data_IF_584801208126
#
_entry.id   IF_584801208126
#
_cell.length_a   1.000
_cell.length_b   1.000
_cell.length_c   1.000
_cell.angle_alpha   90.00
_cell.angle_beta   90.00
_cell.angle_gamma   90.00
#
_symmetry.space_group_name_H-M   'P 1'
#
loop_
_entity.id
_entity.type
_entity.pdbx_description
1 polymer ?
#
# COMPACT_ATOMS: atom_id res chain seq x y z
N UNK A 1 -44.98 39.03 1.01
CA UNK A 1 -45.37 38.19 0.02
C UNK A 1 -44.45 38.21 -1.15
N UNK A 2 -44.43 37.25 -2.17
CA UNK A 2 -43.65 36.12 -1.38
C UNK A 2 -42.33 35.72 -2.24
N UNK A 3 -41.41 34.94 -2.14
CA UNK A 3 -41.38 33.66 -2.31
C UNK A 3 -41.31 33.15 -3.35
N UNK A 4 -40.81 31.54 -3.51
CA UNK A 4 -39.92 30.98 -3.88
C UNK A 4 -38.67 31.15 -5.05
N UNK A 5 -37.88 29.69 -5.08
CA UNK A 5 -37.81 28.74 -5.35
C UNK A 5 -37.60 28.31 -6.87
N UNK A 6 -36.54 27.50 -6.68
CA UNK A 6 -36.05 26.07 -7.73
C UNK A 6 -36.67 26.55 -9.08
N UNK A 7 -35.57 26.35 -10.01
CA UNK A 7 -35.54 25.76 -11.15
C UNK A 7 -34.09 24.61 -11.64
N UNK A 8 -33.85 24.31 -11.58
CA UNK A 8 -32.90 23.34 -12.45
C UNK A 8 -33.03 23.08 -13.51
N UNK A 9 -32.35 23.21 -14.79
CA UNK A 9 -31.94 22.09 -15.57
C UNK A 9 -33.01 22.67 -16.66
N UNK A 10 -32.65 22.10 -17.74
CA UNK A 10 -31.43 22.14 -18.51
C UNK A 10 -32.03 22.32 -20.11
N UNK A 11 -30.47 22.38 -21.28
CA UNK A 11 -30.65 22.42 -22.74
C UNK A 11 -29.69 23.59 -22.88
N UNK A 12 -28.61 22.75 -23.87
CA UNK A 12 -28.72 21.91 -24.83
C UNK A 12 -27.48 22.10 -25.69
N UNK A 13 -26.23 21.21 -26.36
CA UNK A 13 -25.41 21.38 -26.89
C UNK A 13 -25.23 21.87 -28.13
N UNK A 14 -23.82 22.57 -28.30
CA UNK A 14 -24.00 22.95 -29.65
C UNK A 14 -24.36 24.30 -30.22
N UNK A 15 -23.48 25.55 -29.27
CA UNK A 15 -23.09 26.56 -30.43
C UNK A 15 -21.59 26.70 -30.14
N UNK A 16 -20.82 26.01 -31.60
CA UNK A 16 -19.66 26.07 -31.85
C UNK A 16 -19.90 28.18 -32.05
N UNK A 17 -19.80 28.78 -31.52
CA UNK A 17 -19.24 30.04 -31.50
C UNK A 17 -18.30 29.79 -32.69
N UNK A 18 -17.84 29.52 -34.22
CA UNK A 18 -17.20 29.46 -34.99
C UNK A 18 -16.83 30.88 -35.64
N UNK A 19 -16.05 31.62 -34.33
CA UNK A 19 -15.53 33.11 -34.76
C UNK A 19 -14.77 32.96 -34.98
N UNK A 20 -14.52 33.11 -36.94
CA UNK A 20 -13.41 32.96 -37.63
C UNK A 20 -12.07 33.21 -37.81
N UNK A 21 -10.97 32.90 -37.38
CA UNK A 21 -9.58 32.83 -37.27
C UNK A 21 -9.20 34.82 -37.79
N UNK A 22 -10.51 35.20 -38.52
CA UNK A 22 -9.90 36.51 -39.45
C UNK A 22 -10.28 37.75 -38.67
N UNK A 23 -11.25 37.01 -37.66
CA UNK A 23 -11.73 38.82 -36.92
C UNK A 23 -10.83 39.46 -35.49
N UNK A 24 -10.10 38.90 -35.48
CA UNK A 24 -9.19 39.96 -34.16
C UNK A 24 -7.69 39.18 -34.64
N UNK A 25 -7.00 39.98 -35.62
CA UNK A 25 -5.58 39.95 -35.69
C UNK A 25 -4.27 40.33 -34.56
N UNK A 26 -5.00 41.09 -33.17
CA UNK A 26 -4.46 41.92 -32.48
C UNK A 26 -4.31 39.98 -31.20
N UNK A 27 -5.23 39.63 -31.05
CA UNK A 27 -5.64 38.99 -29.68
C UNK A 27 -4.55 37.75 -30.05
N UNK A 28 -4.70 36.95 -30.84
CA UNK A 28 -3.63 35.57 -31.40
C UNK A 28 -2.14 36.32 -30.94
N UNK A 29 -1.92 37.30 -30.85
CA UNK A 29 0.01 37.90 -30.49
C UNK A 29 -0.10 37.67 -29.07
N UNK A 30 -1.14 37.99 -28.28
CA UNK A 30 -1.12 38.27 -26.64
C UNK A 30 -1.29 36.65 -26.46
N UNK A 31 -1.80 36.05 -27.04
CA UNK A 31 -2.14 34.19 -26.57
C UNK A 31 -0.90 33.21 -26.50
N UNK A 32 -0.37 33.07 -25.34
CA UNK A 32 0.01 32.34 -25.52
C UNK A 32 -0.42 30.40 -26.11
N UNK A 33 0.03 29.98 -26.99
CA UNK A 33 -0.41 28.94 -27.80
C UNK A 33 -1.10 27.67 -27.22
N UNK A 34 -2.68 27.95 -26.40
CA UNK A 34 -3.05 26.75 -25.49
C UNK A 34 -2.08 25.60 -25.19
N UNK A 35 -1.44 24.93 -27.06
CA UNK A 35 -0.95 23.82 -26.37
C UNK A 35 0.72 23.98 -26.20
N UNK A 36 0.87 24.72 -26.09
CA UNK A 36 2.52 24.85 -24.60
C UNK A 36 1.73 24.89 -22.93
N UNK A 37 0.69 25.60 -22.41
CA UNK A 37 0.18 25.96 -21.36
C UNK A 37 -0.39 24.48 -21.07
N UNK A 38 -1.05 23.25 -21.81
CA UNK A 38 -1.48 22.14 -21.41
C UNK A 38 -0.16 20.96 -20.65
N UNK A 39 0.30 20.90 -21.56
CA UNK A 39 2.00 20.04 -20.88
C UNK A 39 2.68 20.88 -19.62
N UNK A 40 2.60 21.98 -19.40
CA UNK A 40 3.46 22.17 -18.89
C UNK A 40 2.48 22.46 -16.80
N UNK A 41 0.58 22.66 -17.44
CA UNK A 41 -0.27 22.36 -16.23
C UNK A 41 -0.07 20.98 -15.96
N UNK A 42 -0.10 20.02 -17.16
CA UNK A 42 -0.28 18.81 -16.66
C UNK A 42 1.05 18.08 -15.34
N UNK A 43 2.11 18.71 -16.48
CA UNK A 43 3.62 18.75 -15.45
C UNK A 43 3.45 19.03 -14.12
N UNK A 44 2.77 20.10 -13.93
CA UNK A 44 2.99 20.75 -12.72
C UNK A 44 1.69 19.81 -11.79
N UNK A 45 1.09 19.14 -12.31
CA UNK A 45 -0.01 19.01 -11.24
C UNK A 45 0.28 17.06 -10.81
N UNK A 46 1.29 16.33 -11.87
CA UNK A 46 1.99 15.41 -11.80
C UNK A 46 3.09 15.87 -10.65
N UNK A 47 3.64 16.82 -10.42
CA UNK A 47 4.89 17.24 -9.53
C UNK A 47 4.22 17.03 -8.05
N UNK A 48 3.19 18.02 -8.21
CA UNK A 48 2.30 18.37 -6.75
C UNK A 48 1.81 17.22 -6.16
N UNK A 49 1.77 15.90 -6.87
CA UNK A 49 1.04 14.75 -6.62
C UNK A 49 2.37 13.84 -6.02
N UNK A 50 3.65 13.92 -7.26
CA UNK A 50 4.44 12.75 -6.69
C UNK A 50 5.15 13.41 -4.99
N UNK A 51 5.06 14.89 -4.88
CA UNK A 51 5.94 15.74 -3.75
C UNK A 51 4.77 15.35 -2.65
N UNK A 52 3.34 15.19 -2.56
CA UNK A 52 2.52 14.94 -1.78
C UNK A 52 2.81 13.30 -1.13
N UNK A 53 2.87 12.36 -2.11
CA UNK A 53 3.52 11.18 -1.75
C UNK A 53 4.78 10.60 -0.91
N UNK A 54 5.81 11.54 -1.79
CA UNK A 54 6.69 11.93 -0.72
C UNK A 54 7.10 12.43 1.22
N UNK A 55 5.86 13.30 0.62
CA UNK A 55 5.65 13.69 2.10
C UNK A 55 5.14 12.73 3.26
N UNK A 56 4.01 12.17 2.63
CA UNK A 56 3.05 11.04 3.36
C UNK A 56 4.03 9.62 3.49
N UNK A 57 4.43 9.75 2.84
CA UNK A 57 5.65 8.20 2.83
C UNK A 57 6.76 8.76 4.31
N UNK A 58 7.37 9.52 4.28
CA UNK A 58 8.25 10.17 5.41
C UNK A 58 7.58 10.75 6.22
N UNK A 59 6.21 11.27 6.42
CA UNK A 59 5.22 10.80 7.69
C UNK A 59 5.36 9.25 8.30
N UNK A 60 4.77 8.44 7.22
CA UNK A 60 4.10 6.93 7.97
C UNK A 60 5.55 6.24 8.05
N UNK A 61 7.17 6.87 7.68
CA UNK A 61 7.91 5.49 7.54
C UNK A 61 8.24 6.37 9.47
N UNK A 62 8.12 7.36 9.52
CA UNK A 62 8.42 8.31 11.44
C UNK A 62 7.21 7.14 12.19
N UNK A 63 5.87 7.59 11.77
CA UNK A 63 4.71 6.87 12.80
C UNK A 63 5.02 5.27 13.00
N UNK A 64 5.60 4.46 11.85
CA UNK A 64 5.64 3.06 11.68
C UNK A 64 7.17 2.49 12.88
N UNK A 65 8.20 3.48 12.69
CA UNK A 65 9.46 3.43 13.51
C UNK A 65 9.33 3.68 14.67
N UNK A 66 8.35 4.43 14.54
CA UNK A 66 8.26 4.94 16.73
C UNK A 66 6.64 4.00 17.32
N UNK A 67 5.71 3.89 16.47
CA UNK A 67 4.45 3.40 16.87
C UNK A 67 4.83 2.14 17.21
N UNK A 68 5.28 1.38 16.18
CA UNK A 68 5.75 -0.11 16.09
C UNK A 68 6.26 -0.78 17.45
N UNK A 69 7.19 -0.30 18.05
CA UNK A 69 8.51 -0.38 18.94
C UNK A 69 7.17 -0.42 20.21
N UNK A 70 7.04 0.76 20.26
CA UNK A 70 6.05 1.49 21.46
C UNK A 70 5.36 0.52 21.76
N UNK A 71 4.40 -0.16 20.97
CA UNK A 71 3.37 -0.93 20.74
C UNK A 71 4.30 -2.51 22.12
N UNK A 72 5.00 -2.89 21.03
CA UNK A 72 5.93 -3.92 21.38
C UNK A 72 6.47 -3.87 22.98
N UNK A 73 6.86 -2.25 23.36
CA UNK A 73 7.01 -2.58 24.98
C UNK A 73 6.48 -2.54 25.36
N UNK A 74 5.08 -2.19 25.18
CA UNK A 74 4.10 -1.75 25.92
C UNK A 74 3.37 -3.55 26.17
N UNK A 75 3.58 -4.59 25.17
CA UNK A 75 3.06 -5.86 25.58
C UNK A 75 4.19 -6.88 25.80
N UNK A 76 5.42 -6.20 26.11
CA UNK A 76 6.45 -7.15 26.24
C UNK A 76 6.53 -7.45 28.08
N UNK A 77 6.16 -6.50 28.97
CA UNK A 77 5.80 -7.33 30.20
C UNK A 77 4.58 -8.31 30.21
N UNK A 78 4.31 -8.38 29.75
CA UNK A 78 2.52 -9.29 29.16
C UNK A 78 3.39 -10.85 28.73
N UNK A 79 4.28 -10.21 27.85
CA UNK A 79 4.77 -11.67 27.37
C UNK A 79 5.81 -12.23 28.37
N UNK A 80 6.56 -11.61 28.57
CA UNK A 80 7.44 -12.46 29.82
C UNK A 80 6.98 -13.36 31.10
N UNK A 81 5.64 -12.58 31.38
CA UNK A 81 4.78 -13.74 32.33
C UNK A 81 3.72 -14.77 31.23
N UNK A 82 3.33 -14.42 30.15
CA UNK A 82 2.97 -15.63 29.73
C UNK A 82 3.87 -16.82 28.56
N UNK A 83 4.52 -16.06 28.13
CA UNK A 83 5.39 -16.69 26.79
C UNK A 83 6.78 -17.59 27.63
N UNK A 84 7.40 -16.68 28.64
CA UNK A 84 8.42 -16.93 29.20
C UNK A 84 8.59 -17.89 30.31
N UNK A 85 7.82 -17.61 30.89
CA UNK A 85 7.38 -18.01 32.47
C UNK A 85 6.63 -19.47 32.29
N UNK A 86 6.17 -19.68 31.14
CA UNK A 86 5.48 -20.91 30.69
C UNK A 86 5.80 -22.21 29.59
N UNK A 87 5.79 -23.80 29.98
CA UNK A 87 6.39 -24.28 28.88
C UNK A 87 6.45 -24.15 27.71
N UNK A 88 7.46 -23.71 26.99
CA UNK A 88 7.49 -23.41 25.74
C UNK A 88 6.73 -24.57 24.63
N UNK A 89 5.75 -24.11 24.28
CA UNK A 89 4.92 -24.94 23.07
C UNK A 89 4.83 -24.80 21.74
N UNK A 90 4.45 -25.42 20.70
CA UNK A 90 4.85 -25.13 19.25
C UNK A 90 4.11 -23.81 18.85
N UNK A 91 3.13 -23.36 19.33
CA UNK A 91 2.07 -22.58 19.26
C UNK A 91 2.74 -20.82 19.79
N UNK A 92 3.27 -21.13 20.85
CA UNK A 92 3.99 -20.05 21.43
C UNK A 92 5.61 -20.12 20.74
N UNK A 93 6.22 -21.32 20.76
CA UNK A 93 7.44 -20.43 19.34
C UNK A 93 6.69 -19.89 18.16
N UNK A 94 5.77 -20.38 17.96
CA UNK A 94 5.41 -20.07 15.86
C UNK A 94 5.15 -18.30 16.58
N UNK A 95 3.88 -17.91 17.65
CA UNK A 95 4.14 -16.38 17.73
C UNK A 95 4.97 -15.95 17.88
N UNK A 96 6.19 -16.03 18.85
CA UNK A 96 7.32 -15.39 19.00
C UNK A 96 8.04 -14.91 17.90
N UNK A 97 7.59 -16.18 16.41
CA UNK A 97 8.36 -15.80 15.51
C UNK A 97 7.75 -14.59 14.50
N UNK A 98 6.77 -15.05 14.52
CA UNK A 98 5.80 -13.81 13.97
C UNK A 98 6.03 -12.62 14.04
N UNK A 99 5.71 -12.34 15.50
CA UNK A 99 6.23 -11.21 16.20
C UNK A 99 7.35 -10.65 15.66
N UNK A 100 8.66 -11.01 16.09
CA UNK A 100 9.75 -10.60 16.01
C UNK A 100 10.18 -10.32 14.69
N UNK A 101 9.78 -11.05 13.71
CA UNK A 101 9.85 -11.07 12.15
C UNK A 101 9.03 -9.81 11.92
N UNK A 102 7.31 -9.70 12.01
CA UNK A 102 6.99 -8.38 11.82
C UNK A 102 7.65 -7.28 12.23
N UNK A 103 7.80 -6.73 13.36
CA UNK A 103 8.88 -6.32 13.87
C UNK A 103 10.22 -5.59 13.28
N UNK A 104 10.45 -6.75 12.62
CA UNK A 104 11.77 -6.56 11.75
C UNK A 104 11.36 -6.04 10.52
N UNK A 105 10.36 -6.55 10.13
CA UNK A 105 9.50 -5.94 8.48
C UNK A 105 9.52 -4.83 8.61
N UNK A 106 8.20 -4.28 9.79
CA UNK A 106 8.08 -3.27 10.09
C UNK A 106 9.36 -1.89 9.92
N UNK A 107 10.42 -2.25 10.44
CA UNK A 107 11.42 -1.58 10.55
C UNK A 107 11.54 -1.33 8.98
N UNK A 108 12.10 -2.36 8.45
CA UNK A 108 12.50 -2.36 7.45
C UNK A 108 11.91 -1.88 5.66
N UNK A 109 10.42 -1.86 6.05
CA UNK A 109 9.34 -1.35 5.40
C UNK A 109 9.48 0.30 5.43
N UNK A 110 9.30 0.84 6.93
CA UNK A 110 9.52 2.09 7.50
C UNK A 110 10.66 2.73 6.99
N UNK A 111 11.89 2.55 6.95
CA UNK A 111 13.13 2.56 6.60
C UNK A 111 13.58 3.07 5.36
N UNK A 112 13.31 1.58 4.68
CA UNK A 112 13.02 1.47 3.03
C UNK A 112 12.44 2.23 2.33
N UNK A 113 11.17 2.76 2.64
CA UNK A 113 10.21 3.02 1.88
C UNK A 113 11.20 5.25 2.04
N UNK A 114 11.60 5.46 2.72
CA UNK A 114 11.97 6.76 3.64
C UNK A 114 12.46 7.37 2.58
N UNK A 115 12.83 8.99 2.32
CA UNK A 115 14.02 9.25 1.87
C UNK A 115 15.30 9.41 2.83
N UNK A 116 14.75 9.29 4.08
CA UNK A 116 15.79 9.17 5.20
C UNK A 116 17.44 8.05 5.14
N UNK A 117 16.78 7.46 3.98
CA UNK A 117 18.15 5.89 3.78
C UNK A 117 18.56 6.26 2.07
N UNK A 118 18.99 7.05 1.97
CA UNK A 118 19.79 7.61 0.50
C UNK A 118 20.97 6.48 0.55
N UNK A 119 20.71 5.23 -0.37
CA UNK A 119 21.41 4.35 -0.61
C UNK A 119 21.81 3.99 -2.16
N UNK A 120 22.54 3.06 -2.75
CA UNK A 120 22.88 2.91 -3.86
C UNK A 120 21.54 2.19 -4.18
N UNK A 121 20.93 2.46 -5.83
CA UNK A 121 19.68 2.00 -6.01
C UNK A 121 19.34 0.65 -6.25
N UNK A 122 20.44 -0.14 -6.46
CA UNK A 122 20.78 -1.78 -6.38
C UNK A 122 20.36 -2.06 -5.17
N UNK A 123 20.49 -1.61 -3.94
CA UNK A 123 20.75 -2.06 -2.46
C UNK A 123 19.13 -1.75 -1.88
N UNK A 124 18.30 -1.12 -2.96
CA UNK A 124 17.04 -0.11 -2.58
C UNK A 124 16.03 -1.80 -3.39
N UNK A 125 16.23 -2.01 -4.62
CA UNK A 125 15.78 -2.84 -5.13
C UNK A 125 15.70 -4.03 -4.31
N UNK A 126 16.71 -4.97 -3.66
CA UNK A 126 16.77 -5.94 -2.81
C UNK A 126 15.87 -5.70 -1.95
N UNK A 127 16.38 -4.87 -0.93
CA UNK A 127 15.63 -4.02 0.16
C UNK A 127 14.24 -4.53 -0.26
N UNK A 128 13.84 -4.27 -0.70
CA UNK A 128 12.22 -3.73 -1.15
C UNK A 128 11.29 -5.62 -1.56
N UNK A 129 12.35 -5.75 -2.97
CA UNK A 129 11.79 -7.36 -2.87
C UNK A 129 11.82 -8.41 -1.59
N UNK A 130 13.42 -7.92 -0.70
CA UNK A 130 13.08 -8.68 0.52
C UNK A 130 11.86 -8.19 1.26
N UNK A 131 11.40 -7.12 1.31
CA UNK A 131 10.12 -6.50 1.67
C UNK A 131 8.86 -7.28 1.78
N UNK A 132 8.62 -7.36 0.46
CA UNK A 132 7.08 -7.61 -0.33
C UNK A 132 7.76 -9.63 0.29
N UNK A 133 8.64 -10.07 -0.24
CA UNK A 133 8.54 -11.43 0.42
C UNK A 133 8.39 -11.92 1.32
N UNK A 134 8.99 -11.36 2.41
CA UNK A 134 9.11 -11.11 3.98
C UNK A 134 7.24 -10.66 4.23
N UNK A 135 7.12 -9.98 3.95
CA UNK A 135 5.67 -8.95 4.52
C UNK A 135 4.43 -10.63 4.04
N UNK A 136 4.62 -11.44 2.73
CA UNK A 136 3.91 -12.56 2.42
C UNK A 136 4.50 -13.62 3.51
N UNK A 137 5.23 -13.95 3.41
CA UNK A 137 5.63 -14.83 4.54
C UNK A 137 5.14 -14.77 5.87
N UNK A 138 5.47 -13.26 6.24
CA UNK A 138 4.69 -13.25 7.51
C UNK A 138 3.43 -13.04 7.80
N UNK A 139 2.92 -12.77 7.21
CA UNK A 139 0.73 -12.79 6.83
C UNK A 139 0.63 -14.30 6.69
N UNK A 140 1.08 -15.76 6.13
CA UNK A 140 1.23 -16.81 6.03
C UNK A 140 1.37 -17.61 7.08
N UNK A 141 2.41 -16.70 8.01
CA UNK A 141 2.57 -17.71 9.54
C UNK A 141 1.47 -16.84 10.60
N UNK A 142 1.27 -15.82 10.42
CA UNK A 142 -0.08 -14.74 11.21
C UNK A 142 -1.13 -16.00 10.84
N UNK A 143 -1.53 -16.10 9.84
CA UNK A 143 -2.75 -16.42 9.42
C UNK A 143 -2.75 -17.95 10.43
N UNK A 144 -1.61 -18.79 9.60
CA UNK A 144 -1.79 -19.93 10.61
C UNK A 144 -1.78 -19.98 12.23
N UNK A 145 -1.15 -18.92 12.87
CA UNK A 145 -1.09 -18.82 14.37
C UNK A 145 -2.86 -18.16 14.56
N UNK A 146 -3.72 -17.38 13.14
CA UNK A 146 -4.84 -17.57 14.02
C UNK A 146 -5.88 -18.58 13.63
N UNK A 147 -5.78 -19.53 12.77
CA UNK A 147 -6.14 -20.64 12.61
C UNK A 147 -5.99 -21.53 13.75
N UNK A 148 -4.55 -21.77 14.48
CA UNK A 148 -4.71 -22.41 15.86
C UNK A 148 -5.23 -22.21 16.97
N UNK A 149 -5.62 -20.41 17.05
CA UNK A 149 -6.53 -20.07 18.15
C UNK A 149 -7.80 -20.41 17.91
N UNK A 150 -8.34 -20.07 16.85
CA UNK A 150 -9.92 -20.65 15.91
C UNK A 150 -10.17 -22.06 16.31
N UNK A 151 -8.88 -22.82 15.85
CA UNK A 151 -8.83 -24.35 16.46
C UNK A 151 -9.72 -24.67 17.73
N UNK A 152 -8.18 -23.67 18.62
CA UNK A 152 -8.66 -24.10 20.46
C UNK A 152 -9.94 -23.88 20.79
N UNK A 153 -9.93 -22.14 19.96
CA UNK A 153 -11.64 -21.97 20.65
C UNK A 153 -12.58 -23.04 20.48
N UNK A 154 -12.84 -23.50 19.39
CA UNK A 154 -13.63 -24.33 18.96
C UNK A 154 -13.57 -26.41 19.00
N UNK A 155 -13.44 -26.05 20.72
CA UNK A 155 -12.67 -27.46 21.42
C UNK A 155 -12.25 -28.78 20.39
N UNK A 156 -11.75 -28.29 19.73
CA UNK A 156 -10.34 -28.76 18.43
C UNK A 156 -11.27 -30.09 17.51
N UNK A 157 -12.57 -29.32 17.38
CA UNK A 157 -13.31 -30.23 15.91
C UNK A 157 -12.93 -30.01 14.71
N UNK A 158 -12.31 -31.20 14.13
CA UNK A 158 -11.76 -31.32 13.02
C UNK A 158 -12.25 -30.42 11.33
N UNK A 159 -13.46 -30.68 11.59
CA UNK A 159 -14.06 -30.26 10.01
C UNK A 159 -14.12 -28.44 10.19
N UNK A 160 -13.76 -27.77 11.36
CA UNK A 160 -13.90 -26.76 11.23
C UNK A 160 -11.81 -26.08 10.55
N UNK A 161 -11.40 -27.05 11.27
CA UNK A 161 -9.91 -26.81 10.97
C UNK A 161 -9.63 -27.24 9.00
N UNK A 162 -10.97 -28.24 8.85
CA UNK A 162 -10.40 -28.22 7.45
C UNK A 162 -10.63 -27.22 6.16
N UNK A 163 -11.91 -26.97 6.55
CA UNK A 163 -12.66 -25.35 6.48
C UNK A 163 -11.87 -24.38 6.27
N UNK A 164 -11.14 -23.89 7.19
CA UNK A 164 -10.16 -22.84 7.58
C UNK A 164 -9.10 -23.19 6.48
N UNK A 165 -8.58 -24.31 6.90
CA UNK A 165 -7.30 -24.64 6.16
C UNK A 165 -7.89 -24.55 4.12
N UNK A 166 -8.86 -24.95 3.90
CA UNK A 166 -9.28 -24.57 2.57
C UNK A 166 -9.91 -23.24 2.10
N UNK A 167 -9.91 -22.74 2.86
CA UNK A 167 -10.00 -21.45 2.52
C UNK A 167 -8.75 -20.51 2.47
N UNK A 168 -7.59 -20.95 3.33
CA UNK A 168 -6.14 -20.20 3.53
C UNK A 168 -5.61 -20.79 2.64
N UNK A 169 -5.84 -22.03 1.70
CA UNK A 169 -5.08 -22.54 1.05
C UNK A 169 -5.50 -21.51 -0.60
N UNK A 170 -6.89 -21.54 -0.65
CA UNK A 170 -7.48 -20.33 -1.82
C UNK A 170 -6.50 -19.02 -1.70
N UNK A 171 -6.54 -18.70 -0.50
CA UNK A 171 -6.10 -17.15 -0.21
C UNK A 171 -4.54 -17.26 -0.72
N UNK A 172 -3.87 -18.22 0.06
CA UNK A 172 -2.70 -18.09 -0.24
C UNK A 172 -2.21 -18.44 -1.74
N UNK A 173 -2.86 -19.17 -2.57
CA UNK A 173 -2.72 -19.17 -3.83
C UNK A 173 -3.17 -17.62 -4.70
N UNK A 174 -4.02 -17.02 -3.97
CA UNK A 174 -4.69 -16.01 -4.79
C UNK A 174 -3.47 -14.82 -4.53
N UNK A 175 -2.69 -14.63 -3.35
CA UNK A 175 -1.92 -13.88 -3.21
C UNK A 175 -0.71 -13.78 -3.76
N UNK A 176 0.26 -15.27 -3.91
CA UNK A 176 1.09 -15.61 -4.41
C UNK A 176 0.80 -15.33 -6.13
N UNK A 177 -0.13 -15.72 -6.99
CA UNK A 177 -0.47 -15.41 -8.07
C UNK A 177 -0.27 -13.89 -8.56
N UNK A 178 -1.12 -12.94 -7.88
CA UNK A 178 -1.08 -11.53 -7.98
C UNK A 178 0.45 -11.03 -7.88
N UNK A 179 1.03 -11.68 -6.83
CA UNK A 179 2.36 -10.91 -6.50
C UNK A 179 3.17 -11.41 -7.83
N UNK A 180 3.03 -12.64 -8.09
CA UNK A 180 3.72 -13.10 -9.61
C UNK A 180 3.25 -12.24 -10.45
N UNK A 181 2.09 -12.32 -10.61
CA UNK A 181 2.06 -11.56 -11.81
C UNK A 181 2.28 -9.88 -11.86
N UNK A 182 2.38 -9.30 -11.05
CA UNK A 182 3.16 -8.17 -10.61
C UNK A 182 4.80 -8.09 -10.86
N UNK A 183 5.18 -8.88 -10.39
CA UNK A 183 6.87 -9.36 -10.54
C UNK A 183 7.20 -9.79 -11.36
N UNK A 184 6.60 -10.15 -12.00
CA UNK A 184 6.75 -10.57 -13.88
C UNK A 184 6.86 -9.59 -14.86
N UNK A 185 7.84 -8.98 -14.63
CA UNK A 185 8.36 -7.92 -15.62
C UNK A 185 7.97 -8.62 -17.55
N UNK A 186 6.92 -8.08 -18.03
CA UNK A 186 7.40 -8.66 -19.62
C UNK A 186 8.88 -8.40 -19.71
N UNK A 187 9.81 -9.12 -19.90
CA UNK A 187 11.14 -8.97 -19.74
C UNK A 187 11.26 -8.43 -21.35
N UNK A 188 11.63 -7.32 -21.52
CA UNK A 188 11.79 -6.81 -22.73
C UNK A 188 12.61 -7.93 -23.83
N UNK A 189 12.07 -7.94 -24.57
CA UNK A 189 12.79 -8.47 -25.52
C UNK A 189 13.07 -7.47 -26.55
N UNK A 190 14.19 -6.71 -26.02
CA UNK A 190 15.20 -6.25 -26.78
C UNK A 190 16.49 -6.84 -26.75
N UNK A 191 16.16 -8.02 -27.02
CA UNK A 191 17.50 -8.98 -27.29
C UNK A 191 17.21 -8.84 -29.34
N UNK A 192 18.57 -8.02 -29.26
CA UNK A 192 19.08 -7.35 -30.79
C UNK A 192 18.19 -6.21 -30.96
#
# INVERSE_FOLDING_TARGET
MPGLGTLLAPLQPGIKFVLGPNCFPALNRWLPSKSTLFPSYIMSSDLQSALELLFLNNYTSIIIVVAVPYDYILTFSKEVEYVWCRPWTWVSTMFVIVRYMGLLLAMLTGLGGSSFVSGPLQVSTVIYLAAIWGFLVFLLAADVVMILRVYAMWNQSRTILWILLFIYVVQTISSVAVDGYYQIPNTHLSAC
#
